data_IF_490011880596
#
_entry.id   IF_490011880596
#
_cell.length_a   1.000
_cell.length_b   1.000
_cell.length_c   1.000
_cell.angle_alpha   90.00
_cell.angle_beta   90.00
_cell.angle_gamma   90.00
#
_symmetry.space_group_name_H-M   'P 1'
#
loop_
_entity.id
_entity.type
_entity.pdbx_description
1 polymer ?
#
# COMPACT_ATOMS: atom_id res chain seq x y z
N UNK A 1 -12.09 6.98 3.70
CA UNK A 1 -12.12 8.45 3.06
C UNK A 1 -12.53 9.49 4.85
N UNK A 2 -13.82 9.39 4.89
CA UNK A 2 -14.38 9.80 5.87
C UNK A 2 -13.65 10.17 7.46
N UNK A 3 -13.34 8.69 7.65
CA UNK A 3 -12.36 9.13 9.50
C UNK A 3 -11.18 9.56 8.94
N UNK A 4 -10.57 10.00 7.33
CA UNK A 4 -8.97 10.80 7.29
C UNK A 4 -9.48 12.11 7.23
N UNK A 5 -10.76 12.50 6.28
CA UNK A 5 -11.25 14.18 6.11
C UNK A 5 -11.36 14.32 7.84
N UNK A 6 -11.66 13.49 8.48
CA UNK A 6 -12.35 13.64 9.71
C UNK A 6 -11.17 14.03 11.13
N UNK A 7 -10.30 13.50 10.87
CA UNK A 7 -9.05 13.11 11.70
C UNK A 7 -8.31 14.58 11.07
N UNK A 8 -7.61 14.61 9.70
CA UNK A 8 -6.74 15.17 8.64
C UNK A 8 -7.17 16.44 8.49
N UNK A 9 -9.01 17.12 8.58
CA UNK A 9 -9.24 18.22 7.93
C UNK A 9 -9.02 19.21 8.60
N UNK A 10 -8.58 20.63 8.24
CA UNK A 10 -8.72 21.87 8.33
C UNK A 10 -9.69 21.72 10.06
N UNK A 11 -10.64 21.44 10.43
CA UNK A 11 -11.48 21.71 11.94
C UNK A 11 -10.61 19.99 11.75
N UNK A 12 -10.51 19.21 12.11
CA UNK A 12 -10.09 17.67 12.19
C UNK A 12 -9.22 17.72 13.80
N UNK A 13 -9.41 16.86 14.65
CA UNK A 13 -8.56 16.34 15.45
C UNK A 13 -6.99 16.92 15.75
N UNK A 14 -6.40 15.78 14.22
CA UNK A 14 -4.77 16.44 14.21
C UNK A 14 -4.73 17.21 13.05
N UNK A 15 -5.41 17.90 12.29
CA UNK A 15 -5.27 18.46 11.47
C UNK A 15 -5.88 20.42 11.53
N UNK A 16 -5.78 20.67 13.04
CA UNK A 16 -5.95 22.00 13.83
C UNK A 16 -4.35 21.96 13.93
N UNK A 17 -3.67 21.30 14.54
CA UNK A 17 -2.30 21.07 15.28
C UNK A 17 -1.21 21.23 13.62
N UNK A 18 -1.66 20.67 12.83
CA UNK A 18 -0.53 20.48 11.94
C UNK A 18 -0.87 21.88 11.24
N UNK A 19 -2.05 22.42 10.96
CA UNK A 19 -2.12 23.45 10.80
C UNK A 19 -1.24 24.98 10.70
N UNK A 20 -1.22 24.66 12.25
CA UNK A 20 0.19 25.50 13.09
C UNK A 20 1.51 25.71 12.50
N UNK A 21 1.66 24.35 11.77
CA UNK A 21 3.23 24.34 11.25
C UNK A 21 3.12 24.79 9.33
N UNK A 22 1.78 24.93 9.30
CA UNK A 22 1.24 25.44 7.37
C UNK A 22 1.12 24.27 7.06
N UNK A 23 0.81 22.76 7.31
CA UNK A 23 0.81 21.85 6.30
C UNK A 23 -0.51 21.58 6.50
N UNK A 24 -1.43 21.05 5.39
CA UNK A 24 -2.37 21.06 4.91
C UNK A 24 -2.92 19.50 3.95
N UNK A 25 -3.22 18.94 4.43
CA UNK A 25 -3.64 17.41 4.21
C UNK A 25 -4.32 17.27 2.62
N UNK A 26 -5.53 17.05 3.05
CA UNK A 26 -6.57 17.37 2.50
C UNK A 26 -6.70 18.03 0.77
N UNK A 27 -6.98 17.20 0.45
CA UNK A 27 -6.90 17.44 -1.18
C UNK A 27 -5.54 17.57 -2.15
N UNK A 28 -4.47 17.38 -0.84
CA UNK A 28 -3.24 16.71 -1.93
C UNK A 28 -2.60 15.53 -2.58
N UNK A 29 -1.80 15.62 -3.08
CA UNK A 29 -1.40 13.76 -3.69
C UNK A 29 -0.79 13.26 -2.53
N UNK A 30 0.00 13.76 -1.26
CA UNK A 30 0.23 13.03 -0.08
C UNK A 30 -1.36 12.48 0.27
N UNK A 31 -2.62 12.94 0.43
CA UNK A 31 -3.63 12.60 1.12
C UNK A 31 -4.16 11.29 0.06
N UNK A 32 -3.65 11.47 -1.31
CA UNK A 32 -3.34 10.18 -2.12
C UNK A 32 -3.04 8.86 -1.56
N UNK A 33 -1.46 9.54 -1.25
CA UNK A 33 -0.49 8.60 -0.29
C UNK A 33 -1.15 7.72 0.65
N UNK A 34 -1.12 8.43 1.55
CA UNK A 34 -1.86 8.65 3.12
C UNK A 34 -3.54 7.73 3.05
N UNK A 35 -4.23 8.06 2.09
CA UNK A 35 -5.22 7.01 1.66
C UNK A 35 -5.14 5.82 1.06
N UNK A 36 -4.33 5.28 0.26
CA UNK A 36 -3.61 4.09 -0.34
C UNK A 36 -3.17 3.41 1.09
N UNK A 37 -1.84 3.82 1.91
CA UNK A 37 -1.76 3.38 3.01
C UNK A 37 -2.63 2.80 3.77
N UNK A 38 -3.74 3.83 4.53
CA UNK A 38 -4.63 3.28 5.22
C UNK A 38 -5.22 2.21 4.94
N UNK A 39 -5.64 1.99 3.27
CA UNK A 39 -6.61 1.15 3.14
C UNK A 39 -6.02 -0.31 2.61
N UNK A 40 -4.42 -0.22 2.71
CA UNK A 40 -3.84 -1.28 1.81
C UNK A 40 -2.87 -1.99 3.10
N UNK A 41 -2.74 -1.33 4.25
CA UNK A 41 -1.70 -1.30 5.53
C UNK A 41 -2.02 -2.75 6.12
N UNK A 42 -3.76 -3.00 6.53
CA UNK A 42 -4.19 -4.22 7.11
C UNK A 42 -4.22 -5.33 6.50
N UNK A 43 -4.14 -5.46 5.05
CA UNK A 43 -3.28 -6.66 4.36
C UNK A 43 -1.88 -7.09 4.15
N UNK A 44 -0.96 -5.93 4.49
CA UNK A 44 0.53 -5.55 4.71
C UNK A 44 0.77 -6.23 6.33
N UNK A 45 0.16 -5.87 6.75
CA UNK A 45 0.25 -6.27 8.42
C UNK A 45 -0.08 -7.63 8.67
N UNK A 46 -1.33 -8.19 7.92
CA UNK A 46 -1.87 -9.75 8.39
C UNK A 46 -0.87 -10.47 7.37
N UNK A 47 -0.25 -9.99 5.85
CA UNK A 47 0.41 -11.08 5.29
C UNK A 47 2.00 -11.65 6.11
N UNK A 48 2.75 -10.23 7.01
CA UNK A 48 3.74 -10.01 7.07
C UNK A 48 3.78 -10.51 9.07
N UNK A 49 2.67 -10.49 9.45
CA UNK A 49 2.64 -11.37 10.13
C UNK A 49 2.45 -12.97 10.12
N UNK A 50 2.06 -13.10 8.93
CA UNK A 50 1.71 -14.75 9.04
C UNK A 50 3.33 -15.33 8.00
N UNK A 51 4.27 -14.34 7.68
CA UNK A 51 5.44 -14.87 6.95
C UNK A 51 6.75 -14.74 7.93
N UNK A 52 6.33 -13.90 9.02
CA UNK A 52 6.89 -14.34 10.40
C UNK A 52 6.95 -15.11 11.28
N UNK A 53 5.65 -15.83 11.33
CA UNK A 53 5.07 -16.84 12.43
C UNK A 53 5.44 -18.12 11.06
N UNK A 54 5.91 -18.20 10.19
CA UNK A 54 6.00 -19.23 9.34
C UNK A 54 7.48 -18.89 9.91
N UNK A 55 8.44 -18.36 10.01
CA UNK A 55 9.94 -18.96 10.31
C UNK A 55 9.92 -19.60 11.77
N UNK A 56 10.67 -20.61 11.23
CA UNK A 56 10.82 -21.78 12.67
C UNK A 56 12.25 -21.06 13.64
N UNK A 57 11.66 -21.49 14.95
CA UNK A 57 12.08 -20.89 15.73
C UNK A 57 13.39 -21.72 16.27
N UNK A 58 13.67 -22.47 15.85
CA UNK A 58 15.16 -23.04 15.81
C UNK A 58 15.88 -22.53 15.02
N UNK A 59 15.48 -21.63 13.80
CA UNK A 59 17.24 -20.54 13.25
C UNK A 59 17.46 -19.69 14.57
N UNK A 60 16.18 -18.96 15.03
CA UNK A 60 16.39 -17.94 15.77
C UNK A 60 17.01 -18.74 17.37
N UNK A 61 16.65 -19.65 17.82
CA UNK A 61 17.47 -20.57 18.75
C UNK A 61 19.09 -20.95 18.60
N UNK A 62 19.24 -21.13 17.20
CA UNK A 62 21.04 -21.37 17.09
C UNK A 62 21.27 -20.01 16.97
N UNK A 63 20.73 -18.95 16.39
CA UNK A 63 21.10 -17.45 16.27
C UNK A 63 21.94 -17.50 17.94
N UNK A 64 21.02 -17.28 19.02
CA UNK A 64 20.97 -17.06 20.26
C UNK A 64 22.02 -17.61 20.42
N UNK A 65 22.11 -19.08 20.62
CA UNK A 65 23.51 -19.75 20.89
C UNK A 65 24.86 -19.73 20.44
N UNK A 66 24.47 -18.76 19.37
CA UNK A 66 25.84 -18.65 18.89
C UNK A 66 26.07 -16.90 19.58
N UNK A 67 25.73 -16.80 20.62
CA UNK A 67 25.72 -15.32 21.16
C UNK A 67 24.94 -13.90 20.62
N UNK A 68 24.11 -14.21 20.02
CA UNK A 68 23.53 -13.37 19.07
C UNK A 68 22.28 -12.28 19.64
N UNK A 69 22.14 -11.07 19.68
CA UNK A 69 21.24 -10.33 20.58
C UNK A 69 19.73 -10.43 19.32
N UNK A 70 18.89 -10.16 20.26
CA UNK A 70 17.48 -10.07 19.49
C UNK A 70 17.44 -9.67 17.95
N UNK A 71 17.83 -8.28 18.09
CA UNK A 71 17.70 -7.22 16.91
C UNK A 71 18.92 -7.70 15.94
N UNK A 72 19.68 -8.59 16.08
CA UNK A 72 20.96 -8.92 15.02
C UNK A 72 20.36 -10.58 14.85
N UNK A 73 19.87 -11.39 15.65
CA UNK A 73 18.68 -12.50 15.00
C UNK A 73 17.70 -11.90 14.22
N UNK A 74 17.09 -10.93 14.46
CA UNK A 74 15.95 -10.65 13.34
C UNK A 74 16.43 -9.64 12.10
N UNK A 75 17.46 -9.46 11.96
CA UNK A 75 17.88 -8.48 10.60
C UNK A 75 18.72 -9.87 9.95
N UNK A 76 19.47 -10.63 10.58
CA UNK A 76 20.27 -11.92 9.76
C UNK A 76 19.82 -12.92 9.62
N UNK A 77 18.48 -13.44 10.47
CA UNK A 77 17.66 -14.61 9.98
C UNK A 77 16.66 -14.52 9.81
N UNK A 78 15.55 -14.00 10.81
CA UNK A 78 14.33 -14.01 10.89
C UNK A 78 13.96 -12.95 9.72
N UNK A 79 14.60 -11.92 9.29
CA UNK A 79 14.02 -10.94 8.65
C UNK A 79 14.48 -11.35 6.76
N UNK A 80 15.56 -12.21 6.82
CA UNK A 80 15.81 -12.75 5.25
C UNK A 80 14.97 -14.04 4.95
N UNK A 81 14.65 -14.54 6.03
CA UNK A 81 14.26 -16.24 5.77
C UNK A 81 12.69 -15.49 5.17
N UNK A 82 12.20 -14.63 5.85
CA UNK A 82 10.72 -14.05 5.96
C UNK A 82 10.30 -13.30 4.43
N UNK A 83 11.70 -12.92 4.16
CA UNK A 83 11.82 -11.92 2.90
C UNK A 83 10.65 -12.10 1.39
N UNK A 84 11.22 -13.18 0.71
CA UNK A 84 10.43 -13.64 0.15
C UNK A 84 8.50 -13.78 -0.02
N UNK A 85 8.57 -14.11 1.28
CA UNK A 85 7.33 -14.23 1.56
C UNK A 85 6.55 -12.74 1.69
N UNK A 86 7.64 -11.79 2.57
CA UNK A 86 7.25 -10.58 2.69
C UNK A 86 7.06 -9.21 1.51
N UNK A 87 7.76 -10.31 0.36
CA UNK A 87 7.84 -9.17 -1.18
C UNK A 87 6.36 -9.79 -1.71
N UNK A 88 5.86 -11.43 -1.22
CA UNK A 88 4.32 -11.42 -2.02
C UNK A 88 3.44 -10.62 -1.35
N UNK A 89 3.44 -10.67 0.09
CA UNK A 89 2.61 -9.50 0.44
C UNK A 89 2.57 -8.16 0.41
N UNK A 90 3.73 -7.90 0.15
CA UNK A 90 3.66 -6.35 -1.02
C UNK A 90 2.63 -6.19 -2.12
N UNK A 91 3.16 -7.10 -3.25
CA UNK A 91 2.31 -7.38 -4.18
C UNK A 91 0.85 -7.31 -4.14
N UNK A 92 0.53 -8.22 -3.01
CA UNK A 92 -1.10 -8.39 -2.85
C UNK A 92 -1.87 -6.86 -1.89
N UNK A 93 -0.84 -6.30 -2.02
CA UNK A 93 -1.25 -5.08 -0.94
C UNK A 93 -1.17 -3.79 -1.68
N UNK A 94 0.07 -3.76 -3.17
CA UNK A 94 -0.05 -2.85 -4.07
C UNK A 94 -1.16 -3.10 -5.29
N UNK A 95 -1.75 -4.31 -5.10
CA UNK A 95 -2.95 -4.68 -6.28
C UNK A 95 -4.49 -4.43 -5.37
N UNK A 96 -4.03 -4.18 -4.07
CA UNK A 96 -5.02 -3.78 -3.57
C UNK A 96 -5.38 -2.46 -3.57
N UNK A 97 -3.87 -1.12 -3.40
CA UNK A 97 -4.05 -0.66 -3.49
C UNK A 97 -4.44 0.53 -4.80
N UNK A 98 -4.31 -0.30 -6.08
CA UNK A 98 -4.75 0.18 -6.94
C UNK A 98 -5.86 0.51 -7.24
N UNK A 99 -6.85 -0.86 -6.49
CA UNK A 99 -8.22 -0.57 -6.74
C UNK A 99 -8.76 0.35 -5.70
N UNK A 100 -7.93 1.03 -5.45
CA UNK A 100 -8.72 2.29 -4.20
C UNK A 100 -9.22 3.25 -5.45
N UNK A 101 -10.81 3.74 -4.12
CA UNK A 101 -11.64 4.35 -5.17
C UNK A 101 -11.72 5.46 -4.01
N UNK A 102 -12.69 5.02 -2.91
CA UNK A 102 -13.53 5.68 -2.41
C UNK A 102 -12.89 6.68 -0.70
N UNK A 103 -11.95 6.06 -0.61
CA UNK A 103 -10.94 6.82 0.58
C UNK A 103 -10.28 7.67 -0.16
N UNK A 104 -9.62 7.81 -1.29
CA UNK A 104 -8.36 9.09 -2.38
C UNK A 104 -9.99 9.64 -2.50
N UNK A 105 -11.20 9.49 -2.92
CA UNK A 105 -11.80 10.70 -3.48
C UNK A 105 -12.64 11.60 -2.08
N UNK A 106 -12.80 11.17 -1.26
CA UNK A 106 -13.09 11.60 0.40
C UNK A 106 -12.05 12.51 0.63
N UNK A 107 -10.47 12.23 0.38
CA UNK A 107 -9.87 12.77 1.57
C UNK A 107 -8.94 13.77 0.54
N UNK A 108 -8.69 13.01 -0.93
CA UNK A 108 -7.95 13.81 -1.53
C UNK A 108 -8.00 14.49 -3.14
N UNK A 109 -9.73 14.29 -2.91
CA UNK A 109 -10.62 15.00 -4.27
C UNK A 109 -9.83 14.13 -5.61
N UNK A 110 -10.78 14.43 -6.34
CA UNK A 110 -10.62 14.58 -7.91
C UNK A 110 -10.21 15.75 -8.93
N UNK A 111 -8.54 16.00 -8.44
CA UNK A 111 -8.37 17.11 -9.19
C UNK A 111 -7.62 16.30 -10.23
N UNK A 112 -7.72 16.71 -11.92
CA UNK A 112 -6.76 16.32 -13.02
C UNK A 112 -5.58 17.20 -13.12
N UNK A 113 -4.34 15.91 -12.85
CA UNK A 113 -3.26 16.94 -13.15
C UNK A 113 -2.42 16.42 -11.50
N UNK A 114 -3.19 16.23 -10.45
CA UNK A 114 -2.66 16.20 -8.80
C UNK A 114 -3.24 15.40 -8.19
N UNK A 115 -4.61 14.59 -8.00
CA UNK A 115 -4.90 13.79 -7.07
C UNK A 115 -5.86 13.01 -7.92
N UNK A 116 -5.98 12.92 -9.60
CA UNK A 116 -6.88 12.32 -10.02
C UNK A 116 -6.18 10.99 -10.14
N UNK A 117 -6.32 9.65 -9.64
CA UNK A 117 -6.37 8.36 -10.02
C UNK A 117 -6.83 7.63 -10.68
N UNK A 118 -5.82 6.91 -11.63
CA UNK A 118 -6.80 6.22 -12.61
C UNK A 118 -8.37 5.49 -12.35
N UNK A 119 -8.80 4.60 -11.03
CA UNK A 119 -10.07 4.64 -10.24
C UNK A 119 -10.88 5.94 -10.72
N UNK A 120 -10.61 7.06 -10.50
CA UNK A 120 -11.26 8.21 -10.45
C UNK A 120 -11.37 9.05 -11.99
N UNK A 121 -10.46 8.38 -12.53
CA UNK A 121 -10.55 8.81 -14.41
C UNK A 121 -11.95 7.93 -14.48
N UNK A 122 -11.77 6.48 -14.36
CA UNK A 122 -12.56 5.88 -14.81
C UNK A 122 -14.14 5.94 -14.66
N UNK A 123 -14.28 6.22 -13.26
CA UNK A 123 -15.46 6.64 -12.63
C UNK A 123 -16.12 8.30 -13.22
N UNK A 124 -15.42 8.87 -13.57
CA UNK A 124 -15.70 10.61 -14.16
C UNK A 124 -15.74 10.41 -15.73
N UNK A 125 -15.15 9.47 -16.11
CA UNK A 125 -15.48 9.29 -17.75
C UNK A 125 -16.84 8.34 -17.87
N UNK A 126 -16.96 7.50 -17.24
CA UNK A 126 -18.30 6.53 -17.19
C UNK A 126 -19.43 7.65 -17.19
N UNK A 127 -19.68 8.53 -16.57
CA UNK A 127 -20.77 9.29 -16.36
C UNK A 127 -20.53 10.23 -18.03
N UNK A 128 -19.61 10.57 -18.89
CA UNK A 128 -19.80 11.06 -19.89
C UNK A 128 -19.33 10.28 -21.36
N UNK A 129 -18.36 9.31 -21.20
CA UNK A 129 -18.10 8.44 -22.31
C UNK A 129 -17.65 7.11 -21.80
N UNK A 130 -18.64 6.29 -21.91
CA UNK A 130 -18.50 4.47 -21.59
C UNK A 130 -17.45 3.68 -22.45
N UNK A 131 -17.20 4.53 -23.60
CA UNK A 131 -15.89 3.55 -24.50
C UNK A 131 -14.48 4.20 -23.58
N UNK A 132 -14.59 5.21 -23.38
CA UNK A 132 -12.87 6.16 -22.78
C UNK A 132 -12.89 4.93 -21.57
N UNK A 133 -14.05 5.17 -20.99
CA UNK A 133 -14.14 4.46 -19.60
C UNK A 133 -13.57 2.74 -19.51
N UNK A 134 -14.11 2.70 -20.64
CA UNK A 134 -13.96 1.02 -20.75
C UNK A 134 -11.88 1.41 -21.02
N UNK A 135 -11.89 1.95 -21.84
CA UNK A 135 -10.26 1.75 -22.92
C UNK A 135 -9.12 1.98 -21.01
N UNK A 136 -9.79 3.35 -20.26
CA UNK A 136 -8.83 3.67 -19.24
C UNK A 136 -9.16 2.46 -18.03
N UNK A 137 -10.11 1.72 -18.32
CA UNK A 137 -10.21 0.02 -17.38
C UNK A 137 -9.46 -0.30 -18.07
N UNK A 138 -9.42 -1.03 -19.58
CA UNK A 138 -8.30 -2.34 -19.74
C UNK A 138 -6.48 -1.44 -19.55
N UNK A 139 -6.65 -0.77 -19.70
CA UNK A 139 -5.25 -0.19 -19.69
C UNK A 139 -4.96 0.13 -18.28
N UNK A 140 -5.56 -0.05 -17.01
CA UNK A 140 -5.57 0.11 -15.84
C UNK A 140 -5.29 -1.43 -14.97
N UNK A 141 -5.89 -2.21 -16.03
CA UNK A 141 -6.16 -3.92 -15.55
C UNK A 141 -4.77 -4.64 -16.49
N UNK A 142 -4.02 -4.15 -17.86
CA UNK A 142 -3.00 -4.79 -18.13
C UNK A 142 -1.89 -4.15 -17.76
N UNK A 143 -1.32 -2.87 -17.13
CA UNK A 143 -0.83 -2.14 -16.11
C UNK A 143 -0.64 -2.97 -15.06
N UNK A 144 -1.80 -3.18 -14.10
CA UNK A 144 -1.63 -4.12 -13.22
C UNK A 144 -1.31 -5.11 -13.07
N UNK A 145 -2.09 -6.04 -14.03
CA UNK A 145 -1.48 -7.80 -14.53
C UNK A 145 -0.18 -7.71 -14.47
N UNK A 146 0.33 -6.86 -15.74
CA UNK A 146 2.28 -6.42 -16.13
C UNK A 146 3.12 -6.13 -14.81
N UNK A 147 2.83 -5.43 -13.83
CA UNK A 147 3.67 -5.15 -12.70
C UNK A 147 3.16 -6.37 -11.31
N UNK A 148 2.13 -7.24 -11.85
CA UNK A 148 2.15 -8.06 -10.50
C UNK A 148 2.95 -9.63 -10.98
N UNK A 149 2.83 -9.36 -12.49
CA UNK A 149 3.56 -10.44 -13.15
C UNK A 149 4.70 -10.35 -13.24
N UNK A 150 5.25 -9.45 -13.24
CA UNK A 150 6.97 -9.25 -13.19
C UNK A 150 7.49 -9.26 -11.96
N UNK A 151 6.99 -8.57 -11.01
CA UNK A 151 7.49 -8.88 -9.42
C UNK A 151 7.54 -10.31 -9.29
N UNK A 152 6.28 -11.05 -9.18
CA UNK A 152 5.67 -12.58 -9.49
C UNK A 152 6.96 -13.57 -9.93
N UNK A 153 7.84 -13.07 -11.31
CA UNK A 153 8.61 -13.75 -11.76
C UNK A 153 10.31 -13.26 -11.55
N UNK A 154 10.30 -12.26 -10.95
CA UNK A 154 11.63 -11.43 -10.15
C UNK A 154 11.63 -12.52 -8.85
N UNK A 155 10.65 -12.63 -7.82
CA UNK A 155 10.18 -12.94 -6.77
C UNK A 155 10.06 -14.76 -6.72
N UNK A 156 9.88 -15.62 -7.75
CA UNK A 156 9.82 -16.80 -8.10
C UNK A 156 11.01 -17.46 -8.42
N UNK A 157 12.41 -16.32 -8.98
CA UNK A 157 13.57 -16.83 -9.16
C UNK A 157 14.35 -17.08 -7.97
N UNK A 158 14.09 -16.83 -6.96
CA UNK A 158 14.92 -16.75 -5.65
C UNK A 158 14.80 -17.56 -4.77
N UNK A 159 13.50 -18.73 -4.96
CA UNK A 159 13.13 -19.56 -4.39
C UNK A 159 13.42 -21.25 -4.57
N UNK A 160 14.39 -20.86 -6.08
CA UNK A 160 15.49 -22.11 -6.64
C UNK A 160 16.66 -22.03 -6.40
#
# INVERSE_FOLDING_TARGET
>A
GLALLIAFGRNGLVGQSLGVFGIYLPFTTLAVIISQIFVASPFYIRQARSSFEAVDKDYESASRTLGEGPARTFFRVTLPIAASALLSGIIMTFARALGEFGATLMFAGNFQGTTQTMPLAIYTTMQSDINVAVALAIVLVVFSFSVILTVKYISGRGDR
#
